data_IF_804267343742
#
_entry.id   IF_804267343742
#
_cell.length_a   1.000
_cell.length_b   1.000
_cell.length_c   1.000
_cell.angle_alpha   90.00
_cell.angle_beta   90.00
_cell.angle_gamma   90.00
#
_symmetry.space_group_name_H-M   'P 1'
#
loop_
_entity.id
_entity.type
_entity.pdbx_description
1 polymer ?
#
# COMPACT_ATOMS: atom_id res chain seq x y z
N UNK A 1 -19.15 8.98 -54.14
CA UNK A 1 -19.83 8.30 -54.08
C UNK A 1 -19.87 6.99 -54.51
N UNK A 2 -19.84 6.38 -53.92
CA UNK A 2 -20.56 4.49 -54.02
C UNK A 2 -22.39 4.77 -53.36
N UNK A 3 -23.01 4.64 -54.34
CA UNK A 3 -24.00 3.95 -53.62
C UNK A 3 -24.25 2.46 -53.44
N UNK A 4 -24.33 2.19 -52.44
CA UNK A 4 -24.65 0.68 -51.75
C UNK A 4 -26.23 0.85 -51.69
N UNK A 5 -26.72 -0.52 -53.16
CA UNK A 5 -27.89 -0.96 -53.12
C UNK A 5 -28.15 -1.69 -52.20
N UNK A 6 -28.96 -1.87 -50.90
CA UNK A 6 -29.76 -2.96 -49.86
C UNK A 6 -30.95 -3.18 -50.21
N UNK A 7 -30.82 -4.78 -50.76
CA UNK A 7 -32.20 -5.29 -51.08
C UNK A 7 -32.72 -5.74 -50.16
N UNK A 8 -34.23 -5.85 -49.72
CA UNK A 8 -35.11 -6.98 -48.53
C UNK A 8 -35.55 -8.22 -48.95
N UNK A 9 -34.72 -9.15 -48.66
CA UNK A 9 -35.34 -10.93 -48.60
C UNK A 9 -34.67 -11.93 -47.60
N UNK A 10 -35.41 -12.91 -47.39
CA UNK A 10 -34.93 -13.93 -46.34
C UNK A 10 -34.41 -15.09 -47.25
N UNK A 11 -33.14 -14.96 -46.50
CA UNK A 11 -32.31 -16.50 -47.42
C UNK A 11 -32.17 -17.31 -45.84
N UNK A 12 -32.25 -18.71 -46.22
CA UNK A 12 -32.42 -19.86 -44.86
C UNK A 12 -31.27 -21.08 -45.64
N UNK A 13 -30.26 -21.02 -44.83
CA UNK A 13 -29.58 -22.19 -45.43
C UNK A 13 -29.33 -23.36 -43.81
N UNK A 14 -29.60 -24.87 -43.92
CA UNK A 14 -29.47 -25.50 -42.86
C UNK A 14 -28.28 -26.30 -42.92
N UNK A 15 -27.14 -26.52 -42.46
CA UNK A 15 -26.08 -27.68 -42.22
C UNK A 15 -25.53 -28.20 -41.08
N UNK A 16 -25.21 -29.32 -41.25
CA UNK A 16 -24.79 -30.21 -40.33
C UNK A 16 -23.75 -30.27 -40.17
N UNK A 17 -22.63 -29.19 -41.17
CA UNK A 17 -21.24 -29.04 -40.29
C UNK A 17 -20.71 -27.86 -41.29
N UNK A 18 -19.48 -27.59 -40.80
CA UNK A 18 -18.48 -26.46 -40.96
C UNK A 18 -18.42 -25.68 -42.02
N UNK A 19 -19.03 -24.62 -42.16
CA UNK A 19 -18.63 -23.89 -43.40
C UNK A 19 -17.49 -22.49 -43.28
N UNK A 20 -17.00 -21.95 -44.04
CA UNK A 20 -16.47 -21.25 -43.84
C UNK A 20 -15.89 -20.37 -45.28
N UNK A 21 -16.45 -18.91 -45.25
CA UNK A 21 -15.91 -18.33 -46.09
C UNK A 21 -15.67 -16.96 -46.13
N UNK A 22 -14.53 -16.66 -47.11
CA UNK A 22 -13.32 -15.87 -47.12
C UNK A 22 -13.22 -15.03 -48.44
N UNK A 23 -13.43 -14.07 -48.24
CA UNK A 23 -13.18 -12.75 -49.35
C UNK A 23 -13.60 -10.95 -49.06
N UNK A 24 -13.04 -10.31 -49.50
CA UNK A 24 -13.45 -8.88 -49.01
C UNK A 24 -14.15 -8.24 -48.96
N UNK A 25 -15.40 -8.66 -49.72
CA UNK A 25 -16.72 -8.90 -49.62
C UNK A 25 -17.62 -10.20 -50.06
N UNK A 26 -18.38 -10.87 -49.78
CA UNK A 26 -19.32 -11.74 -50.08
C UNK A 26 -20.29 -11.57 -50.10
N UNK A 27 -20.95 -11.67 -51.80
CA UNK A 27 -22.76 -11.25 -51.26
C UNK A 27 -23.55 -12.94 -52.51
N UNK A 28 -24.16 -13.10 -51.53
CA UNK A 28 -24.86 -14.73 -52.10
C UNK A 28 -27.01 -14.08 -51.97
N UNK A 29 -27.21 -14.05 -52.97
CA UNK A 29 -28.31 -13.90 -53.48
C UNK A 29 -29.25 -15.33 -53.94
N UNK A 30 -29.55 -16.09 -52.90
CA UNK A 30 -30.63 -17.15 -53.13
C UNK A 30 -32.14 -16.93 -53.34
N UNK A 31 -32.89 -16.93 -54.35
CA UNK A 31 -33.78 -16.86 -54.46
C UNK A 31 -35.28 -18.43 -53.83
N UNK A 32 -34.03 -18.89 -53.19
CA UNK A 32 -34.47 -20.85 -52.91
C UNK A 32 -33.50 -21.11 -52.26
N UNK A 33 -33.28 -22.47 -51.54
CA UNK A 33 -32.26 -23.33 -50.29
C UNK A 33 -31.43 -23.42 -51.61
N UNK A 34 -30.07 -23.28 -51.26
CA UNK A 34 -28.92 -24.20 -51.48
C UNK A 34 -28.49 -25.31 -50.29
N UNK A 35 -28.61 -26.27 -51.10
CA UNK A 35 -27.94 -27.46 -50.31
C UNK A 35 -26.85 -28.33 -50.86
N UNK A 36 -25.67 -28.13 -50.17
CA UNK A 36 -23.98 -28.69 -50.38
C UNK A 36 -24.26 -29.84 -49.71
N UNK A 37 -23.66 -30.92 -50.78
CA UNK A 37 -23.22 -31.85 -50.53
C UNK A 37 -21.64 -32.39 -50.34
N UNK A 38 -21.49 -32.10 -49.42
CA UNK A 38 -19.74 -32.87 -49.63
C UNK A 38 -19.56 -34.53 -49.04
N UNK A 39 -18.43 -34.66 -49.55
CA UNK A 39 -18.48 -36.14 -49.72
C UNK A 39 -18.04 -36.40 -47.75
N UNK A 40 -18.23 -37.24 -47.04
CA UNK A 40 -17.57 -37.38 -45.79
C UNK A 40 -16.25 -38.06 -45.90
N UNK A 41 -15.72 -37.00 -45.23
CA UNK A 41 -14.37 -37.46 -45.03
C UNK A 41 -14.70 -37.34 -43.21
N UNK A 42 -14.09 -38.07 -42.43
CA UNK A 42 -13.66 -38.00 -41.25
C UNK A 42 -12.24 -37.81 -40.99
N UNK A 43 -12.33 -36.72 -40.55
CA UNK A 43 -10.83 -35.91 -40.27
C UNK A 43 -10.98 -36.31 -38.99
N UNK A 44 -10.21 -36.71 -38.45
CA UNK A 44 -9.89 -37.73 -37.12
C UNK A 44 -9.94 -36.18 -36.11
N UNK A 45 -10.21 -36.68 -34.48
CA UNK A 45 -10.36 -36.00 -33.65
C UNK A 45 -9.53 -34.67 -33.93
N UNK A 46 -10.65 -33.13 -33.62
CA UNK A 46 -9.80 -31.99 -33.53
C UNK A 46 -8.14 -32.28 -32.32
N UNK A 47 -6.96 -31.89 -32.81
CA UNK A 47 -5.88 -32.01 -32.04
C UNK A 47 -5.89 -30.98 -31.53
N UNK A 48 -5.73 -31.11 -29.89
CA UNK A 48 -6.20 -30.18 -28.91
C UNK A 48 -5.41 -28.81 -29.43
N UNK A 49 -6.02 -27.39 -29.35
CA UNK A 49 -5.14 -25.98 -29.75
C UNK A 49 -3.96 -26.29 -29.03
N UNK A 50 -2.46 -25.84 -29.56
CA UNK A 50 -1.73 -25.86 -28.52
C UNK A 50 -2.53 -24.79 -27.37
N UNK A 51 -1.70 -25.97 -25.57
CA UNK A 51 -1.91 -24.84 -25.03
C UNK A 51 -1.49 -23.83 -24.82
N UNK A 52 -2.41 -22.55 -24.96
CA UNK A 52 -1.83 -21.28 -24.66
C UNK A 52 -1.38 -20.85 -23.50
N UNK A 53 0.13 -21.33 -23.78
CA UNK A 53 0.88 -20.77 -23.03
C UNK A 53 0.95 -19.24 -23.28
N UNK A 54 0.04 -18.74 -22.25
CA UNK A 54 0.09 -17.32 -21.65
C UNK A 54 1.26 -16.99 -21.68
N UNK A 55 2.33 -16.44 -22.37
CA UNK A 55 3.79 -15.86 -21.95
C UNK A 55 2.93 -14.98 -21.13
N UNK A 56 3.38 -15.26 -19.19
CA UNK A 56 3.24 -14.90 -18.43
C UNK A 56 3.79 -13.71 -18.45
N UNK A 57 3.18 -12.11 -18.94
CA UNK A 57 4.17 -10.86 -19.39
C UNK A 57 5.04 -10.55 -18.32
N UNK A 58 6.34 -11.50 -18.75
CA UNK A 58 7.21 -11.18 -17.43
C UNK A 58 7.76 -9.17 -17.59
N UNK A 59 7.10 -8.51 -16.59
CA UNK A 59 7.21 -7.33 -16.81
C UNK A 59 8.46 -7.26 -16.00
N UNK A 60 9.31 -6.80 -16.91
CA UNK A 60 10.38 -6.35 -16.68
C UNK A 60 10.63 -4.93 -16.01
N UNK A 61 10.59 -4.70 -14.70
CA UNK A 61 10.51 -3.35 -14.11
C UNK A 61 11.80 -3.59 -12.95
N UNK A 62 11.95 -2.28 -12.48
CA UNK A 62 12.89 -1.98 -11.55
C UNK A 62 12.57 -1.40 -10.34
N UNK A 63 12.83 -2.34 -9.36
CA UNK A 63 12.05 -1.80 -7.88
C UNK A 63 12.67 -2.65 -6.84
N UNK A 64 11.70 -2.79 -5.64
CA UNK A 64 12.34 -2.95 -4.22
C UNK A 64 10.52 -4.42 -4.55
N UNK A 65 10.78 -5.98 -3.96
CA UNK A 65 9.81 -6.82 -4.18
C UNK A 65 9.04 -6.60 -2.88
N UNK A 66 8.71 -7.54 -2.27
CA UNK A 66 8.01 -7.34 -0.84
C UNK A 66 6.55 -8.59 -1.27
N UNK A 67 6.58 -9.55 -0.68
CA UNK A 67 5.37 -10.07 -0.61
C UNK A 67 4.56 -9.48 0.70
N UNK A 68 2.86 -10.08 0.15
CA UNK A 68 1.89 -9.91 1.25
C UNK A 68 2.29 -9.76 2.53
N UNK A 69 2.83 -10.42 3.39
CA UNK A 69 3.24 -11.01 4.73
C UNK A 69 4.23 -9.87 5.01
N UNK A 70 4.74 -9.32 4.23
CA UNK A 70 5.99 -8.04 4.38
C UNK A 70 7.26 -8.35 4.30
N UNK A 71 7.40 -9.68 3.64
CA UNK A 71 8.97 -10.30 3.70
C UNK A 71 9.41 -9.61 2.36
N UNK A 72 10.84 -9.36 2.21
CA UNK A 72 11.50 -8.70 0.90
C UNK A 72 11.80 -10.11 0.11
N UNK A 73 11.54 -9.87 -0.49
CA UNK A 73 11.59 -11.00 -1.65
C UNK A 73 12.97 -11.13 -2.48
N UNK A 74 13.16 -10.01 -3.32
CA UNK A 74 15.00 -8.58 -3.37
C UNK A 74 14.57 -7.32 -4.43
N UNK A 75 15.25 -7.22 -4.54
CA UNK A 75 15.53 -5.94 -5.94
C UNK A 75 15.87 -5.99 -6.92
N UNK A 76 15.63 -5.35 -8.03
CA UNK A 76 16.11 -5.03 -9.37
C UNK A 76 16.15 -3.85 -9.96
N UNK A 77 17.39 -3.75 -10.49
CA UNK A 77 18.26 -2.40 -11.15
C UNK A 77 18.86 -2.35 -12.30
N UNK A 78 18.15 -3.02 -12.94
CA UNK A 78 18.67 -3.26 -14.34
C UNK A 78 18.42 -1.83 -15.35
N UNK A 79 19.31 -1.96 -16.73
CA UNK A 79 19.17 -0.66 -17.01
C UNK A 79 18.04 -0.54 -18.40
N UNK A 80 17.74 -2.01 -18.67
CA UNK A 80 17.11 -1.89 -19.42
C UNK A 80 15.71 -2.44 -19.42
N UNK A 81 15.24 -2.28 -18.01
CA UNK A 81 13.96 -2.55 -17.42
C UNK A 81 13.38 -1.15 -17.11
N UNK A 82 11.93 -1.29 -17.10
CA UNK A 82 11.24 0.06 -16.88
C UNK A 82 10.73 0.54 -15.66
N UNK A 83 10.37 1.64 -15.01
CA UNK A 83 10.38 2.41 -13.75
C UNK A 83 11.82 2.20 -13.15
N UNK A 84 11.70 2.64 -11.95
CA UNK A 84 12.90 3.18 -10.81
C UNK A 84 13.06 2.06 -9.80
N UNK A 85 14.44 1.96 -9.42
CA UNK A 85 14.90 1.36 -8.73
C UNK A 85 13.95 1.03 -7.13
N UNK A 86 13.87 2.46 -6.51
CA UNK A 86 13.42 3.16 -5.44
C UNK A 86 11.67 2.91 -5.56
N UNK A 87 10.81 2.44 -6.98
CA UNK A 87 9.72 1.92 -7.04
C UNK A 87 9.26 -0.04 -6.02
N UNK A 88 8.24 0.61 -5.35
CA UNK A 88 7.39 -0.55 -4.50
C UNK A 88 6.72 -1.58 -5.04
N UNK A 89 6.88 -2.95 -5.14
CA UNK A 89 6.09 -3.82 -5.69
C UNK A 89 5.66 -5.00 -4.68
N UNK A 90 4.55 -5.27 -4.39
CA UNK A 90 3.99 -6.50 -3.65
C UNK A 90 4.21 -7.64 -4.65
N UNK A 91 4.64 -8.72 -4.51
CA UNK A 91 3.98 -10.54 -5.44
C UNK A 91 3.95 -11.09 -4.54
N UNK A 92 3.48 -12.25 -5.10
CA UNK A 92 3.11 -13.43 -4.98
C UNK A 92 4.27 -14.59 -4.84
N UNK A 93 5.58 -14.16 -4.29
CA UNK A 93 6.91 -14.65 -4.40
C UNK A 93 7.89 -14.51 -5.79
N UNK A 94 8.65 -15.84 -5.91
CA UNK A 94 9.45 -15.32 -6.79
C UNK A 94 10.10 -17.02 -7.10
N UNK A 95 10.31 -16.45 -9.31
CA UNK A 95 10.79 -17.72 -9.29
C UNK A 95 11.66 -17.63 -10.05
N UNK A 96 13.04 -19.00 -10.43
CA UNK A 96 13.55 -18.42 -10.99
C UNK A 96 13.77 -18.91 -12.44
N UNK A 97 13.73 -18.13 -13.71
CA UNK A 97 13.83 -18.80 -14.73
C UNK A 97 14.84 -18.84 -15.76
N UNK A 98 14.84 -19.27 -16.67
CA UNK A 98 15.96 -19.18 -17.48
C UNK A 98 15.63 -18.21 -18.69
N UNK A 99 16.92 -17.65 -19.17
CA UNK A 99 17.17 -16.65 -19.90
C UNK A 99 17.24 -17.36 -21.23
N UNK A 100 17.21 -16.45 -22.44
CA UNK A 100 17.29 -16.96 -24.36
C UNK A 100 18.85 -17.47 -24.36
N UNK A 101 19.65 -17.48 -23.44
CA UNK A 101 20.96 -18.16 -23.36
C UNK A 101 21.39 -19.36 -22.55
N UNK A 102 20.11 -19.82 -21.90
CA UNK A 102 20.36 -20.58 -20.33
C UNK A 102 20.73 -20.28 -19.08
N UNK A 103 20.88 -19.06 -18.78
CA UNK A 103 21.14 -18.10 -18.06
C UNK A 103 19.82 -17.93 -16.86
N UNK A 104 20.17 -17.92 -15.56
CA UNK A 104 19.41 -17.63 -14.24
C UNK A 104 19.17 -16.32 -14.19
N UNK A 105 17.45 -16.09 -14.22
CA UNK A 105 17.53 -14.96 -13.53
C UNK A 105 15.98 -15.08 -12.33
N UNK A 106 16.30 -14.50 -11.92
CA UNK A 106 14.76 -14.36 -10.99
C UNK A 106 13.42 -13.15 -11.82
N UNK A 107 12.40 -13.80 -11.28
CA UNK A 107 11.15 -12.96 -11.50
C UNK A 107 10.16 -12.99 -10.76
N UNK A 108 9.67 -11.95 -10.38
CA UNK A 108 8.66 -11.78 -9.24
C UNK A 108 6.97 -12.11 -10.05
N UNK A 109 6.08 -12.91 -9.17
CA UNK A 109 5.13 -12.94 -9.65
C UNK A 109 3.90 -12.14 -9.47
N UNK A 110 2.79 -12.40 -9.87
CA UNK A 110 1.83 -11.27 -9.65
C UNK A 110 2.25 -9.83 -9.24
N UNK A 111 2.98 -9.23 -9.93
CA UNK A 111 3.70 -7.82 -9.75
C UNK A 111 2.76 -6.93 -9.53
N UNK A 112 2.39 -6.36 -8.28
CA UNK A 112 1.29 -4.76 -8.24
C UNK A 112 1.88 -4.19 -7.61
N UNK A 113 2.46 -2.55 -8.51
CA UNK A 113 3.22 -1.26 -7.94
C UNK A 113 2.05 -0.32 -6.91
N UNK A 114 2.96 -0.48 -5.52
CA UNK A 114 2.07 0.59 -4.86
C UNK A 114 1.66 1.85 -4.86
N UNK A 115 2.19 2.64 -5.91
CA UNK A 115 2.56 3.80 -6.06
C UNK A 115 3.55 5.04 -5.32
N UNK A 116 4.71 4.13 -4.91
CA UNK A 116 5.24 4.75 -3.39
C UNK A 116 6.76 4.55 -3.32
N UNK A 117 7.62 5.41 -3.26
CA UNK A 117 9.06 5.07 -3.21
C UNK A 117 9.59 4.33 -1.60
N UNK A 118 10.80 3.32 -1.96
CA UNK A 118 11.13 2.52 -1.10
C UNK A 118 11.31 3.19 0.30
N UNK A 119 12.11 4.40 -0.36
CA UNK A 119 12.55 5.16 0.94
C UNK A 119 11.58 5.74 2.01
N UNK A 120 10.41 6.46 1.09
CA UNK A 120 9.27 6.64 2.03
C UNK A 120 8.44 5.47 2.61
N UNK A 121 8.58 4.56 1.97
CA UNK A 121 8.04 3.39 2.17
C UNK A 121 8.91 2.80 3.81
N UNK A 122 9.74 3.06 3.46
CA UNK A 122 10.48 2.20 4.67
C UNK A 122 10.68 3.34 6.12
N UNK A 123 10.69 4.64 5.46
CA UNK A 123 10.58 5.38 6.78
C UNK A 123 9.04 5.14 7.22
N UNK A 124 7.95 4.72 6.49
CA UNK A 124 6.85 4.85 7.60
C UNK A 124 6.95 3.06 8.40
N UNK A 125 7.37 2.14 7.89
CA UNK A 125 7.49 0.64 8.43
C UNK A 125 8.34 0.75 9.78
N UNK A 126 9.51 1.41 9.37
CA UNK A 126 10.42 2.18 10.69
C UNK A 126 10.13 3.02 11.53
N UNK A 127 9.14 4.02 11.33
CA UNK A 127 8.10 4.70 12.20
C UNK A 127 7.38 3.77 13.03
N UNK A 128 6.82 3.12 12.70
CA UNK A 128 5.32 1.65 13.05
C UNK A 128 6.41 0.83 13.69
N UNK A 129 7.41 0.71 13.22
CA UNK A 129 8.51 -0.26 14.40
C UNK A 129 9.09 0.41 15.51
N UNK A 130 9.67 1.29 15.45
CA UNK A 130 10.10 2.50 16.29
C UNK A 130 9.40 3.48 17.41
N UNK A 131 8.60 3.52 17.25
CA UNK A 131 7.06 4.27 18.09
C UNK A 131 6.48 3.24 18.69
N UNK A 132 6.02 1.99 18.13
CA UNK A 132 5.13 1.26 19.18
C UNK A 132 5.65 0.53 20.98
N UNK A 133 6.49 1.25 21.00
CA UNK A 133 7.56 -0.04 22.21
C UNK A 133 7.05 -1.19 22.03
N UNK A 134 7.29 -2.23 20.25
CA UNK A 134 7.24 -3.28 20.04
C UNK A 134 5.85 -3.68 20.49
N UNK A 135 4.88 -2.73 20.56
CA UNK A 135 3.34 -3.75 20.76
C UNK A 135 3.19 -3.56 19.60
N UNK A 136 2.88 -5.48 19.05
CA UNK A 136 2.36 -5.60 17.33
C UNK A 136 0.95 -4.83 17.31
N UNK A 137 0.00 -4.18 18.95
CA UNK A 137 -1.04 -3.65 18.53
C UNK A 137 -0.86 -2.26 17.86
N UNK A 138 0.25 -1.57 18.22
CA UNK A 138 0.03 -0.60 17.99
C UNK A 138 0.94 -0.64 16.69
N UNK A 139 1.94 -1.65 16.49
CA UNK A 139 2.73 -1.94 15.13
C UNK A 139 1.86 -1.64 13.79
N UNK A 140 0.35 -1.87 14.04
CA UNK A 140 -0.17 -2.34 13.18
C UNK A 140 -1.09 -1.37 12.74
N UNK A 141 -1.14 -0.15 13.65
CA UNK A 141 -2.08 1.11 12.92
C UNK A 141 -1.20 1.66 13.06
N UNK A 142 -0.34 2.26 13.50
CA UNK A 142 0.77 3.16 12.99
C UNK A 142 0.96 3.91 11.32
N UNK A 143 1.70 3.28 10.42
CA UNK A 143 1.11 2.82 9.23
C UNK A 143 -0.20 3.79 9.02
N UNK A 144 -1.34 3.08 9.26
CA UNK A 144 -2.25 3.70 8.95
C UNK A 144 -2.93 5.28 9.12
N UNK A 145 -2.52 5.63 10.64
CA UNK A 145 -2.13 6.97 11.11
C UNK A 145 -1.37 7.71 10.47
N UNK A 146 -0.71 7.31 10.22
CA UNK A 146 -0.08 8.47 9.18
C UNK A 146 -0.79 8.76 8.00
N UNK A 147 -1.12 7.43 7.28
CA UNK A 147 -2.30 7.92 5.57
C UNK A 147 -2.89 8.86 6.27
N UNK A 148 -4.06 8.74 7.40
CA UNK A 148 -5.08 9.57 8.02
C UNK A 148 -4.98 11.07 8.09
N UNK A 149 -3.57 10.86 9.14
CA UNK A 149 -3.41 12.20 9.24
C UNK A 149 -2.72 13.19 7.58
N UNK A 150 -2.30 11.85 7.12
CA UNK A 150 -1.75 12.87 5.70
C UNK A 150 -3.22 13.34 5.10
N UNK A 151 -4.26 12.44 4.59
CA UNK A 151 -5.20 12.94 4.33
C UNK A 151 -5.70 14.27 4.74
N UNK A 152 -6.01 14.06 5.99
CA UNK A 152 -6.07 15.24 7.16
C UNK A 152 -6.09 16.36 7.18
N UNK A 153 -4.42 16.63 6.52
CA UNK A 153 -3.89 17.39 6.63
C UNK A 153 -4.30 18.48 4.94
N UNK A 154 -4.06 17.25 3.76
CA UNK A 154 -3.95 17.62 2.12
C UNK A 154 -5.41 18.11 2.31
N UNK A 155 -6.52 17.71 2.50
CA UNK A 155 -7.71 17.71 2.87
C UNK A 155 -7.97 19.37 3.62
N UNK A 156 -7.36 19.46 4.66
CA UNK A 156 -7.08 20.73 5.12
C UNK A 156 -7.91 22.39 4.49
N UNK A 157 -8.41 23.03 4.45
CA UNK A 157 -8.08 24.70 4.25
C UNK A 157 -7.06 25.46 4.44
N UNK A 158 -5.89 24.89 4.84
CA UNK A 158 -4.44 25.46 5.00
C UNK A 158 -3.81 25.32 3.71
N UNK A 159 -3.65 26.58 3.19
CA UNK A 159 -3.21 26.63 2.22
C UNK A 159 -1.76 25.25 1.81
N UNK A 160 -0.78 25.82 2.64
CA UNK A 160 0.41 25.33 2.91
C UNK A 160 0.42 23.40 2.96
N UNK A 161 -0.62 22.77 3.16
CA UNK A 161 -0.99 21.43 3.36
C UNK A 161 -1.53 21.39 2.14
N UNK A 162 -2.42 22.12 1.20
CA UNK A 162 -2.79 21.54 0.36
C UNK A 162 -2.35 21.65 -1.25
N UNK A 163 -1.22 22.60 -1.47
CA UNK A 163 -0.97 22.68 -2.91
C UNK A 163 0.71 22.12 -3.07
N UNK A 164 1.24 21.68 -2.06
CA UNK A 164 2.59 21.11 -2.25
C UNK A 164 2.77 20.26 -1.20
N UNK A 165 2.15 19.11 -0.46
CA UNK A 165 2.45 18.89 0.97
C UNK A 165 2.46 16.99 0.55
N UNK A 166 4.13 16.59 0.69
CA UNK A 166 3.66 15.40 0.17
C UNK A 166 3.50 14.37 1.64
N UNK A 167 3.87 13.04 1.36
CA UNK A 167 3.70 11.76 2.05
C UNK A 167 4.96 12.59 2.99
N UNK A 168 5.90 12.64 2.60
CA UNK A 168 7.18 12.20 3.22
C UNK A 168 7.37 13.93 4.43
N UNK A 169 6.74 15.14 3.74
CA UNK A 169 6.43 16.01 4.59
C UNK A 169 5.42 15.78 6.11
N UNK A 170 4.85 14.68 5.81
CA UNK A 170 3.78 14.70 7.14
C UNK A 170 4.53 13.35 8.23
N UNK A 171 5.70 12.86 7.39
CA UNK A 171 5.92 12.10 8.46
C UNK A 171 7.45 13.14 8.91
N UNK A 172 7.96 13.81 8.58
CA UNK A 172 8.92 14.87 9.45
C UNK A 172 8.34 15.78 10.50
N UNK A 173 6.78 16.06 9.90
CA UNK A 173 5.88 16.63 10.43
C UNK A 173 5.91 15.74 12.17
N UNK A 174 5.23 14.77 11.85
CA UNK A 174 5.27 13.51 13.03
C UNK A 174 6.11 13.24 13.57
N UNK A 175 7.65 13.32 12.83
CA UNK A 175 8.24 13.47 13.83
C UNK A 175 9.21 14.49 14.31
N UNK A 176 8.36 15.26 14.80
CA UNK A 176 8.61 16.55 15.72
C UNK A 176 9.59 17.30 14.77
N UNK A 177 9.56 17.41 13.50
CA UNK A 177 10.40 17.85 12.13
C UNK A 177 11.56 17.58 12.10
N UNK A 178 11.77 16.39 12.33
CA UNK A 178 13.19 15.62 12.72
C UNK A 178 13.43 14.74 11.38
N UNK A 179 14.45 15.11 10.56
CA UNK A 179 14.93 14.59 8.98
C UNK A 179 15.33 13.13 9.71
N UNK A 180 15.74 11.94 8.74
CA UNK A 180 16.45 10.97 9.08
C UNK A 180 17.86 10.61 10.50
N UNK A 181 18.41 11.82 9.72
CA UNK A 181 19.86 11.74 10.59
C UNK A 181 19.42 12.47 11.88
N UNK A 182 18.69 13.12 12.16
CA UNK A 182 18.65 13.68 13.64
C UNK A 182 17.51 12.54 14.36
N UNK A 183 16.22 12.25 13.59
CA UNK A 183 15.90 11.43 14.29
C UNK A 183 16.75 10.06 14.91
N UNK A 184 17.73 9.72 13.74
CA UNK A 184 18.18 8.39 14.22
C UNK A 184 19.33 8.94 15.19
N UNK A 185 20.21 10.12 15.44
CA UNK A 185 21.36 10.19 15.64
C UNK A 185 21.66 11.27 16.96
N UNK A 186 20.42 12.09 16.54
CA UNK A 186 20.72 13.32 17.80
C UNK A 186 20.11 13.12 18.97
N UNK A 187 21.18 13.41 20.17
CA UNK A 187 20.90 13.49 21.51
C UNK A 187 19.42 14.49 21.85
N UNK A 188 18.26 13.97 22.23
CA UNK A 188 17.31 14.51 22.44
C UNK A 188 16.26 13.68 23.69
N UNK A 189 16.24 14.14 24.40
CA UNK A 189 15.17 13.65 25.79
C UNK A 189 15.92 12.48 26.49
N UNK A 190 17.09 12.78 26.65
CA UNK A 190 17.89 11.73 27.47
C UNK A 190 18.28 10.53 26.71
N UNK A 191 18.33 10.49 25.72
CA UNK A 191 18.61 8.98 24.62
C UNK A 191 19.43 9.54 23.32
N UNK A 192 20.34 9.19 22.86
CA UNK A 192 21.13 9.12 21.75
C UNK A 192 20.10 8.99 20.58
N UNK A 193 19.85 9.68 19.86
CA UNK A 193 18.76 9.57 18.63
C UNK A 193 17.75 8.48 18.51
N UNK A 194 17.19 7.70 18.12
CA UNK A 194 16.22 6.29 18.00
C UNK A 194 17.02 5.36 17.34
N UNK A 195 17.37 4.39 18.57
CA UNK A 195 17.81 2.90 18.69
C UNK A 195 17.37 1.99 18.06
N UNK A 196 15.97 2.05 18.02
CA UNK A 196 14.88 1.09 17.56
C UNK A 196 14.79 1.35 16.08
N UNK A 197 14.78 2.47 15.41
CA UNK A 197 14.75 3.02 14.14
C UNK A 197 16.22 2.84 13.34
N UNK A 198 16.95 3.03 14.04
CA UNK A 198 18.91 2.36 13.95
C UNK A 198 18.36 0.91 13.47
N UNK A 199 18.32 0.28 14.35
CA UNK A 199 18.00 -1.26 14.90
C UNK A 199 17.36 -1.60 13.38
N UNK A 200 16.19 -1.02 13.05
CA UNK A 200 15.20 -1.47 11.33
C UNK A 200 16.55 -1.19 10.47
N UNK A 201 16.86 0.00 10.44
CA UNK A 201 17.72 -0.13 9.44
C UNK A 201 19.29 -0.35 9.42
N UNK A 202 19.63 -1.55 10.49
CA UNK A 202 20.48 -2.36 10.99
C UNK A 202 22.16 -0.96 10.60
N UNK A 203 22.10 0.02 10.97
CA UNK A 203 22.71 1.05 10.93
C UNK A 203 23.72 1.34 12.34
N UNK A 204 24.39 1.95 12.79
CA UNK A 204 25.18 2.48 13.88
C UNK A 204 24.74 3.94 14.18
N UNK A 205 25.14 4.70 15.64
CA UNK A 205 25.61 5.84 15.71
C UNK A 205 26.19 6.55 14.67
N UNK A 206 25.73 7.86 14.26
CA UNK A 206 26.78 8.46 13.40
C UNK A 206 26.67 7.91 11.99
N UNK A 207 26.21 7.12 11.51
CA UNK A 207 26.48 6.06 10.16
C UNK A 207 25.84 6.58 9.26
N UNK A 208 26.19 6.73 8.07
CA UNK A 208 24.71 7.16 6.77
C UNK A 208 23.48 6.84 6.48
N UNK A 209 22.27 7.41 6.93
CA UNK A 209 21.26 6.36 6.21
C UNK A 209 21.27 5.59 5.33
N UNK A 210 20.42 3.97 5.33
CA UNK A 210 20.97 3.45 4.23
C UNK A 210 19.67 2.80 4.37
N UNK A 211 18.52 3.10 3.83
CA UNK A 211 17.53 2.29 3.51
C UNK A 211 17.28 0.43 3.24
N UNK A 212 18.51 0.39 2.22
CA UNK A 212 18.50 -1.03 1.64
C UNK A 212 19.41 -2.10 2.60
N UNK A 213 20.78 -0.98 3.37
CA UNK A 213 21.38 -2.29 4.36
C UNK A 213 20.81 -3.31 4.71
N UNK A 214 19.59 -3.10 5.92
CA UNK A 214 18.51 -4.11 6.08
C UNK A 214 17.86 -5.04 5.34
N UNK A 215 17.56 -4.61 3.81
CA UNK A 215 16.50 -5.26 2.96
C UNK A 215 16.28 -6.50 3.92
N UNK A 216 17.28 -7.83 3.83
CA UNK A 216 16.85 -9.28 3.44
C UNK A 216 16.81 -9.31 5.52
N UNK A 217 17.79 -8.29 6.44
CA UNK A 217 17.84 -9.18 8.03
C UNK A 217 16.44 -8.86 8.40
N UNK A 218 15.43 -7.67 7.70
CA UNK A 218 14.07 -7.49 8.48
C UNK A 218 13.29 -8.78 8.48
N UNK A 219 13.53 -9.67 7.37
CA UNK A 219 12.98 -10.85 7.22
C UNK A 219 12.53 -11.76 8.55
N UNK A 220 13.63 -11.70 9.42
CA UNK A 220 14.00 -12.49 10.29
C UNK A 220 13.84 -11.73 11.78
N UNK A 221 12.84 -10.97 11.58
CA UNK A 221 12.30 -10.05 13.01
C UNK A 221 10.79 -10.04 12.61
N UNK A 222 10.14 -10.90 13.71
CA UNK A 222 8.46 -10.81 13.27
C UNK A 222 7.82 -9.30 13.09
N UNK A 223 8.60 -8.48 13.99
CA UNK A 223 8.05 -7.18 14.48
C UNK A 223 8.04 -6.42 13.50
N UNK A 224 9.36 -6.34 12.84
CA UNK A 224 9.78 -5.28 11.41
C UNK A 224 8.59 -6.02 10.52
N UNK A 225 8.99 -7.11 10.23
CA UNK A 225 8.57 -7.50 9.10
C UNK A 225 6.94 -7.55 9.12
N UNK A 226 6.03 -7.39 10.21
CA UNK A 226 4.50 -6.79 10.66
C UNK A 226 4.84 -5.43 10.33
N UNK A 227 5.68 -4.83 10.94
CA UNK A 227 5.78 -3.02 10.63
C UNK A 227 5.52 -2.72 8.69
N UNK A 228 6.12 -3.62 8.16
CA UNK A 228 6.40 -3.77 6.58
C UNK A 228 5.01 -4.21 5.93
N UNK A 229 4.34 -5.26 6.02
CA UNK A 229 3.14 -5.57 5.86
C UNK A 229 2.14 -4.71 6.28
N UNK A 230 2.29 -3.72 7.53
CA UNK A 230 0.48 -2.89 7.39
C UNK A 230 1.31 -1.81 7.10
N UNK A 231 2.28 -1.20 6.52
CA UNK A 231 2.49 -0.60 5.37
C UNK A 231 2.47 -0.49 4.58
N UNK A 232 2.26 -1.94 3.83
CA UNK A 232 1.66 -2.65 2.43
C UNK A 232 0.16 -2.19 2.37
N UNK A 233 -0.35 -2.37 3.41
CA UNK A 233 -2.00 -2.79 4.19
C UNK A 233 -2.05 -0.87 4.17
N UNK A 234 -1.40 -0.69 4.36
CA UNK A 234 -1.78 1.31 4.64
C UNK A 234 -1.91 2.11 3.15
N UNK A 235 -0.73 2.12 2.72
CA UNK A 235 -0.62 2.28 0.83
C UNK A 235 -1.57 1.70 0.46
N UNK A 236 -2.15 0.87 0.34
CA UNK A 236 -3.23 0.23 -0.54
C UNK A 236 -4.37 1.26 -0.59
N UNK A 237 -4.76 0.80 1.21
CA UNK A 237 -5.98 1.95 1.73
C UNK A 237 -5.87 2.86 1.37
N UNK A 238 -4.94 3.80 1.49
CA UNK A 238 -4.98 5.18 0.75
C UNK A 238 -4.79 5.49 -0.70
N UNK A 239 -5.01 4.35 -1.32
CA UNK A 239 -4.99 4.04 -2.85
C UNK A 239 -6.08 3.88 -3.47
N UNK A 240 -7.17 3.21 -2.43
CA UNK A 240 -8.47 2.53 -2.58
C UNK A 240 -8.13 1.57 -3.13
N UNK A 241 -7.29 0.96 -3.02
CA UNK A 241 -6.97 -0.24 -3.77
C UNK A 241 -6.89 -1.54 -2.42
N UNK A 242 -7.44 -0.85 -1.02
CA UNK A 242 -7.59 -2.13 0.07
C UNK A 242 -8.91 -2.14 0.37
N UNK A 243 -9.91 -3.01 0.58
CA UNK A 243 -10.88 -3.34 0.61
C UNK A 243 -11.78 -3.84 1.99
N UNK A 244 -10.24 -4.27 2.96
CA UNK A 244 -10.78 -4.35 4.32
C UNK A 244 -10.77 -2.79 4.94
N UNK A 245 -11.06 -2.76 6.44
CA UNK A 245 -11.53 -1.57 7.08
C UNK A 245 -9.99 -0.87 8.03
N UNK A 246 -9.95 0.19 7.95
CA UNK A 246 -9.02 0.91 8.47
C UNK A 246 -8.63 0.38 9.81
N UNK A 247 -7.66 -0.02 10.39
CA UNK A 247 -6.99 -0.50 11.88
C UNK A 247 -6.85 0.57 12.37
N UNK A 248 -6.85 1.20 12.31
CA UNK A 248 -6.40 2.33 13.15
C UNK A 248 -7.93 2.89 13.82
N UNK A 249 -8.76 2.92 13.28
CA UNK A 249 -10.28 3.22 13.27
C UNK A 249 -10.36 4.99 13.43
N UNK A 250 -9.85 5.17 12.15
CA UNK A 250 -9.92 6.93 11.79
C UNK A 250 -8.98 7.85 12.66
N UNK A 251 -7.64 6.96 13.60
CA UNK A 251 -6.70 7.60 14.02
C UNK A 251 -5.87 8.58 13.36
N UNK A 252 -5.33 9.81 14.03
CA UNK A 252 -4.54 10.59 13.49
C UNK A 252 -3.52 10.81 14.05
N UNK A 253 -3.24 10.57 15.05
CA UNK A 253 -2.03 10.29 16.05
C UNK A 253 -1.96 9.51 17.16
N UNK A 254 -0.51 9.43 17.69
CA UNK A 254 -0.52 8.67 18.90
C UNK A 254 0.49 9.23 19.99
N UNK A 255 0.67 9.05 21.51
CA UNK A 255 1.08 9.68 22.33
C UNK A 255 1.86 8.23 23.26
N UNK A 256 2.61 8.71 23.99
CA UNK A 256 2.96 8.31 25.02
C UNK A 256 2.38 8.35 26.14
N UNK A 257 2.99 7.84 27.36
CA UNK A 257 2.49 8.32 28.99
C UNK A 257 2.66 10.05 29.11
N UNK A 258 3.99 10.18 28.60
CA UNK A 258 4.52 11.60 29.42
C UNK A 258 3.59 13.09 29.06
N UNK A 259 2.12 12.56 27.84
CA UNK A 259 1.41 13.60 27.84
C UNK A 259 0.56 13.94 29.75
N UNK A 260 0.59 12.67 30.01
CA UNK A 260 0.18 12.40 31.27
C UNK A 260 0.18 13.92 32.25
N UNK A 261 1.88 14.70 31.95
CA UNK A 261 1.88 15.63 32.09
C UNK A 261 1.98 16.95 31.68
N UNK A 262 1.71 16.74 30.82
CA UNK A 262 1.20 18.08 29.91
C UNK A 262 0.18 18.88 29.84
N UNK A 263 -0.62 19.89 29.95
CA UNK A 263 -1.39 20.66 30.20
C UNK A 263 -2.06 21.02 28.96
N UNK A 264 -1.29 21.07 27.81
CA UNK A 264 -2.33 20.85 26.58
C UNK A 264 -2.76 19.74 26.45
N UNK A 265 -2.31 18.46 26.23
CA UNK A 265 -2.95 16.99 26.08
C UNK A 265 -3.97 16.91 26.93
N UNK A 266 -3.82 17.32 28.02
CA UNK A 266 -5.01 17.48 29.12
C UNK A 266 -6.01 18.55 28.72
N UNK A 267 -5.87 19.24 28.17
CA UNK A 267 -7.02 19.77 27.76
C UNK A 267 -7.77 19.95 26.43
N UNK A 268 -7.06 19.36 25.19
CA UNK A 268 -6.85 19.09 23.84
C UNK A 268 -7.90 17.18 24.06
N UNK A 269 -7.40 16.39 24.98
CA UNK A 269 -7.69 15.35 24.51
C UNK A 269 -8.61 14.67 25.44
N UNK A 270 -9.97 13.82 25.10
CA UNK A 270 -10.90 13.26 25.98
C UNK A 270 -10.30 11.67 25.74
N UNK A 271 -10.11 10.94 27.02
CA UNK A 271 -10.17 9.92 27.28
C UNK A 271 -11.57 8.91 27.12
N UNK A 272 -11.62 8.23 26.74
CA UNK A 272 -12.83 7.38 26.86
C UNK A 272 -12.82 6.62 27.81
N UNK A 273 -13.95 6.33 28.81
CA UNK A 273 -13.91 5.39 30.09
C UNK A 273 -13.23 3.83 30.18
N UNK A 274 -13.18 3.36 28.85
CA UNK A 274 -12.95 2.06 28.96
C UNK A 274 -11.58 2.13 28.08
N UNK A 275 -11.40 3.23 27.69
CA UNK A 275 -9.65 3.70 27.62
C UNK A 275 -8.85 4.24 28.49
N UNK A 276 -9.14 4.08 29.74
CA UNK A 276 -8.52 4.90 31.09
C UNK A 276 -7.75 3.75 31.74
N UNK A 277 -6.81 2.83 31.13
CA UNK A 277 -6.15 2.27 31.71
C UNK A 277 -4.52 2.08 31.18
N UNK A 278 -3.74 1.18 32.03
CA UNK A 278 -2.71 1.19 31.81
C UNK A 278 -1.92 2.57 32.72
N UNK A 279 -1.24 3.40 32.29
CA UNK A 279 -0.39 4.99 32.42
C UNK A 279 -1.42 6.20 32.57
N UNK A 280 -2.98 5.71 31.80
CA UNK A 280 -4.03 6.94 31.20
C UNK A 280 -5.11 6.57 32.44
N UNK A 281 -5.16 5.20 33.64
CA UNK A 281 -6.06 5.18 34.49
C UNK A 281 -6.43 6.04 35.50
N UNK A 282 -5.34 7.10 35.84
CA UNK A 282 -6.17 8.15 36.62
C UNK A 282 -6.11 9.36 35.86
N UNK A 283 -6.36 9.15 34.12
CA UNK A 283 -6.66 10.38 33.41
C UNK A 283 -7.79 10.94 33.39
N UNK A 284 -8.07 12.44 34.15
CA UNK A 284 -9.02 13.05 34.22
C UNK A 284 -9.32 14.10 33.07
N UNK A 285 -10.52 13.95 32.35
CA UNK A 285 -10.61 14.94 32.06
C UNK A 285 -11.09 16.50 32.00
N UNK A 286 -10.02 17.27 31.38
CA UNK A 286 -10.67 18.54 31.43
C UNK A 286 -11.64 19.02 30.52
N UNK A 287 -11.97 18.59 29.68
CA UNK A 287 -13.31 19.01 28.90
C UNK A 287 -14.15 17.97 28.87
N UNK A 288 -15.88 18.15 28.63
CA UNK A 288 -16.65 17.05 27.90
C UNK A 288 -15.99 16.55 26.46
N UNK A 289 -16.28 15.60 26.00
CA UNK A 289 -16.32 15.44 24.52
C UNK A 289 -16.51 16.16 23.18
N UNK A 290 -17.18 17.07 23.53
CA UNK A 290 -18.03 18.23 22.44
C UNK A 290 -17.10 19.39 22.63
N UNK A 291 -16.72 19.34 23.57
CA UNK A 291 -15.41 21.04 23.86
C UNK A 291 -14.25 20.11 23.14
N UNK A 292 -13.52 19.28 23.43
CA UNK A 292 -12.67 18.48 23.31
C UNK A 292 -11.80 18.72 21.85
N UNK A 293 -10.49 18.72 21.56
CA UNK A 293 -10.15 18.49 20.02
C UNK A 293 -9.89 17.20 19.06
N UNK A 294 -9.12 16.23 20.58
CA UNK A 294 -9.40 14.97 20.17
C UNK A 294 -9.58 14.18 20.91
N UNK A 295 -10.31 13.32 20.41
CA UNK A 295 -10.43 12.07 20.93
C UNK A 295 -9.89 10.88 21.25
N UNK A 296 -9.52 9.80 21.74
CA UNK A 296 -8.87 8.27 22.21
C UNK A 296 -9.76 6.96 21.15
N UNK A 297 -8.88 7.06 20.47
CA UNK A 297 -9.71 5.78 19.45
C UNK A 297 -8.91 4.51 20.29
N UNK A 298 -8.23 3.76 21.21
CA UNK A 298 -7.47 2.81 21.68
C UNK A 298 -6.27 3.14 22.10
N UNK A 299 -6.58 2.41 23.41
CA UNK A 299 -5.01 2.17 24.31
C UNK A 299 -4.56 0.91 24.43
N UNK A 300 -3.20 0.90 24.07
CA UNK A 300 -2.01 -0.72 24.05
C UNK A 300 -1.26 -0.09 24.92
N UNK A 301 -0.27 -1.28 25.78
CA UNK A 301 0.53 -1.38 26.70
C UNK A 301 1.60 -2.18 25.57
N UNK A 302 2.93 -1.71 25.27
CA UNK A 302 3.81 -2.68 24.42
C UNK A 302 4.96 -2.91 25.72
N UNK A 303 5.95 -3.16 25.38
CA UNK A 303 7.05 -3.16 26.33
C UNK A 303 7.51 -2.15 27.00
N UNK A 304 7.79 -1.10 25.95
CA UNK A 304 8.05 -0.13 26.96
C UNK A 304 7.54 1.32 26.89
N UNK A 305 6.04 0.78 27.40
CA UNK A 305 5.19 2.08 27.73
C UNK A 305 4.36 1.78 27.18
N UNK A 306 2.79 2.80 27.24
CA UNK A 306 1.48 2.44 27.03
C UNK A 306 1.72 3.97 26.06
N UNK A 307 0.69 3.39 24.67
CA UNK A 307 0.47 4.50 23.46
C UNK A 307 -0.54 4.34 24.04
N UNK A 308 -1.36 5.63 23.65
CA UNK A 308 -2.42 6.01 23.17
C UNK A 308 -2.70 6.60 21.62
N UNK A 309 -3.68 5.87 20.79
CA UNK A 309 -4.14 6.47 19.79
C UNK A 309 -5.22 7.15 19.79
N UNK A 310 -5.22 8.64 19.01
CA UNK A 310 -6.36 9.70 18.58
C UNK A 310 -6.56 10.29 17.83
N UNK A 311 -7.92 10.37 17.46
CA UNK A 311 -8.47 11.27 16.39
C UNK A 311 -8.98 12.52 16.78
N UNK A 312 -9.65 13.44 15.72
CA UNK A 312 -10.25 14.63 15.59
C UNK A 312 -11.43 14.20 16.34
N UNK A 313 -12.26 15.39 16.75
CA UNK A 313 -13.56 15.13 17.04
C UNK A 313 -14.68 16.16 16.06
N UNK A 314 -15.85 16.06 16.24
CA UNK A 314 -16.43 16.92 15.40
C UNK A 314 -16.43 18.44 15.81
N UNK A 315 -15.95 18.64 17.31
CA UNK A 315 -15.74 20.07 17.64
C UNK A 315 -14.58 20.68 16.95
N UNK A 316 -13.16 19.71 16.43
CA UNK A 316 -12.00 20.06 15.90
C UNK A 316 -12.52 20.35 14.55
N UNK A 317 -13.13 19.11 14.23
CA UNK A 317 -13.86 19.52 12.62
C UNK A 317 -14.50 21.16 12.20
N UNK A 318 -15.07 21.66 13.30
CA UNK A 318 -16.04 22.83 13.11
C UNK A 318 -15.41 23.72 13.46
N UNK A 319 -13.96 23.94 14.32
CA UNK A 319 -13.40 24.91 14.83
C UNK A 319 -12.00 25.11 14.41
N UNK A 320 -11.56 23.74 13.80
CA UNK A 320 -10.01 23.83 13.07
C UNK A 320 -9.83 24.34 11.61
N UNK A 321 -8.82 24.99 10.88
CA UNK A 321 -8.61 25.15 9.39
C UNK A 321 -7.74 24.06 8.93
N UNK A 322 -7.56 23.04 9.91
CA UNK A 322 -6.74 21.87 9.66
C UNK A 322 -7.06 20.14 9.60
N UNK A 323 -8.64 20.19 10.38
CA UNK A 323 -9.23 18.84 10.71
C UNK A 323 -10.82 19.42 9.48
N UNK A 324 -10.26 18.24 8.47
CA UNK A 324 -11.62 17.66 7.28
C UNK A 324 -10.87 16.87 6.76
N UNK A 325 -11.77 15.75 6.83
CA UNK A 325 -11.78 14.09 6.23
C UNK A 325 -12.33 14.48 4.92
#
# INVERSE_FOLDING_TARGET
>A
MSRTRIVKGKITEITGGTLRYFGNSIKINAGGSIDYYAPKYTYGDPEDPPENKMLERIISVNGHFYNKEGTFEGKINEPDFEGSVEDVYVCDGKTMQKDKNGDNFTTYNNTESLKIKNNVFLRIAGLAYSESGFSLDVIKVIPFIIMNHHKQLTNSNVSKYRNNWSLNSTLIKMRNKWDDITYAHTFHYGAQGNPAFRNFLNIELNEIIDFDKNSEGRNNNVKMKSSIEYTIKAVKYFNNEYLDEDYSDGGIGWQGADICTNENWKEWLFIHPDHKKNAFKNWSNYNILEKSIFESVSVSKGDFGTTIIYKSTEFSFKNSSTDKL
#
